data_IF_839321838463
#
_entry.id   IF_839321838463
#
_cell.length_a   1.000
_cell.length_b   1.000
_cell.length_c   1.000
_cell.angle_alpha   90.00
_cell.angle_beta   90.00
_cell.angle_gamma   90.00
#
_symmetry.space_group_name_H-M   'P 1'
#
loop_
_entity.id
_entity.type
_entity.pdbx_description
1 polymer ?
#
# COMPACT_ATOMS: atom_id res chain seq x y z
N UNK A 1 -10.34 -12.86 23.30
CA UNK A 1 -11.72 -13.01 23.22
C UNK A 1 -12.36 -13.71 22.01
N UNK A 2 -12.44 -14.73 21.17
CA UNK A 2 -13.33 -14.90 20.19
C UNK A 2 -13.82 -16.10 20.05
N UNK A 3 -15.25 -16.26 19.43
CA UNK A 3 -16.00 -17.42 19.54
C UNK A 3 -17.21 -17.23 20.55
N UNK A 4 -18.33 -16.56 20.56
CA UNK A 4 -19.06 -17.30 20.54
C UNK A 4 -20.24 -17.37 19.05
N UNK A 5 -19.51 -18.93 18.51
CA UNK A 5 -20.43 -19.47 17.29
C UNK A 5 -21.78 -19.43 17.90
N UNK A 6 -22.90 -18.57 17.85
CA UNK A 6 -23.93 -18.33 17.76
C UNK A 6 -24.70 -18.37 16.58
N UNK A 7 -25.52 -19.13 16.65
CA UNK A 7 -26.13 -19.68 15.52
C UNK A 7 -26.67 -18.50 14.47
N UNK A 8 -26.01 -18.88 13.12
CA UNK A 8 -26.29 -18.41 12.02
C UNK A 8 -27.66 -17.91 11.81
N UNK A 9 -28.34 -16.47 12.37
CA UNK A 9 -30.06 -16.45 11.83
C UNK A 9 -29.70 -16.76 10.22
N UNK A 10 -31.17 -17.14 9.92
CA UNK A 10 -31.41 -17.69 8.48
C UNK A 10 -30.92 -16.91 7.64
N UNK A 11 -31.74 -15.31 7.60
CA UNK A 11 -30.57 -14.64 7.09
C UNK A 11 -29.24 -14.53 6.53
N UNK A 12 -28.53 -14.78 7.67
CA UNK A 12 -26.66 -14.66 7.15
C UNK A 12 -26.28 -15.95 6.48
N UNK A 13 -27.42 -16.97 6.77
CA UNK A 13 -27.07 -18.48 6.01
C UNK A 13 -27.12 -18.01 4.39
N UNK A 14 -28.44 -17.21 4.18
CA UNK A 14 -29.06 -17.47 2.84
C UNK A 14 -27.99 -16.37 2.04
N UNK A 15 -27.33 -15.29 2.68
CA UNK A 15 -26.49 -14.65 2.40
C UNK A 15 -25.24 -14.83 2.11
N UNK A 16 -25.00 -15.64 3.29
CA UNK A 16 -23.63 -16.57 3.04
C UNK A 16 -23.88 -17.00 1.60
N UNK A 17 -24.52 -17.78 1.20
CA UNK A 17 -24.65 -18.98 0.02
C UNK A 17 -24.49 -18.06 -0.82
N UNK A 18 -25.42 -16.62 -0.68
CA UNK A 18 -25.39 -15.98 -1.85
C UNK A 18 -23.63 -15.60 -2.26
N UNK A 19 -23.39 -15.02 -1.31
CA UNK A 19 -21.75 -14.17 -1.07
C UNK A 19 -21.01 -15.35 -1.89
N UNK A 20 -20.91 -16.50 -1.84
CA UNK A 20 -20.35 -17.63 -1.97
C UNK A 20 -20.41 -18.46 -3.11
N UNK A 21 -21.54 -18.02 -4.38
CA UNK A 21 -22.51 -18.47 -5.39
C UNK A 21 -21.37 -17.54 -5.75
N UNK A 22 -21.79 -15.95 -5.90
CA UNK A 22 -20.83 -15.24 -6.44
C UNK A 22 -19.58 -15.05 -6.76
N UNK A 23 -19.28 -15.37 -5.34
CA UNK A 23 -17.57 -15.81 -5.57
C UNK A 23 -16.78 -16.94 -6.61
N UNK A 24 -17.84 -18.17 -6.56
CA UNK A 24 -17.85 -19.02 -7.34
C UNK A 24 -17.66 -18.73 -8.82
N UNK A 25 -18.90 -18.18 -9.27
CA UNK A 25 -19.27 -17.65 -10.63
C UNK A 25 -18.18 -16.26 -10.68
N UNK A 26 -17.49 -15.47 -10.20
CA UNK A 26 -16.29 -14.74 -10.04
C UNK A 26 -14.96 -15.32 -10.36
N UNK A 27 -14.63 -16.18 -9.84
CA UNK A 27 -13.73 -17.19 -9.68
C UNK A 27 -13.43 -17.65 -10.85
N UNK A 28 -14.63 -18.12 -11.66
CA UNK A 28 -14.33 -18.21 -13.16
C UNK A 28 -13.89 -17.38 -14.31
N UNK A 29 -13.98 -16.21 -13.85
CA UNK A 29 -13.88 -15.02 -15.04
C UNK A 29 -12.34 -14.87 -14.19
N UNK A 30 -11.84 -14.57 -12.84
CA UNK A 30 -10.46 -14.66 -12.27
C UNK A 30 -9.28 -15.63 -12.96
N UNK A 31 -10.04 -17.05 -12.85
CA UNK A 31 -9.19 -17.97 -13.36
C UNK A 31 -9.07 -18.22 -14.67
N UNK A 32 -10.15 -17.75 -15.70
CA UNK A 32 -9.84 -17.14 -17.09
C UNK A 32 -8.38 -16.09 -16.87
N UNK A 33 -8.88 -15.33 -16.33
CA UNK A 33 -7.64 -14.37 -16.34
C UNK A 33 -6.31 -14.87 -16.10
N UNK A 34 -6.41 -15.55 -15.16
CA UNK A 34 -4.79 -15.83 -14.48
C UNK A 34 -4.46 -16.79 -15.12
N UNK A 35 -5.26 -17.58 -16.32
CA UNK A 35 -4.31 -18.61 -17.16
C UNK A 35 -3.66 -18.48 -18.39
N UNK A 36 -4.64 -16.70 -18.59
CA UNK A 36 -3.40 -16.06 -19.69
C UNK A 36 -1.77 -15.87 -19.59
N UNK A 37 -1.68 -16.09 -20.52
CA UNK A 37 0.17 -15.64 -20.43
C UNK A 37 0.28 -14.63 -20.13
N UNK A 38 1.42 -14.42 -18.76
CA UNK A 38 2.03 -13.36 -18.15
C UNK A 38 2.41 -11.79 -19.19
N UNK A 39 2.55 -11.61 -20.14
CA UNK A 39 2.71 -10.47 -21.23
C UNK A 39 1.42 -10.01 -21.83
N UNK A 40 0.08 -10.71 -21.34
CA UNK A 40 -1.15 -10.56 -21.68
C UNK A 40 -1.96 -10.02 -20.61
N UNK A 41 -2.11 -10.52 -19.42
CA UNK A 41 -2.47 -10.55 -18.02
C UNK A 41 -1.28 -8.51 -18.27
N UNK A 42 -0.49 -8.53 -18.51
CA UNK A 42 0.20 -7.16 -17.95
C UNK A 42 -0.22 -6.26 -19.10
N UNK A 43 -1.17 -6.45 -20.13
CA UNK A 43 -1.34 -5.66 -20.92
C UNK A 43 -2.60 -4.92 -20.88
N UNK A 44 -3.63 -6.49 -20.68
CA UNK A 44 -5.10 -5.91 -20.44
C UNK A 44 -5.11 -5.45 -18.93
N UNK A 45 -5.01 -5.40 -18.20
CA UNK A 45 -4.96 -4.63 -16.70
C UNK A 45 -6.27 -5.53 -15.75
N UNK A 46 -6.29 -5.42 -14.38
CA UNK A 46 -7.49 -5.85 -14.00
C UNK A 46 -8.71 -5.41 -14.00
N UNK A 47 -9.00 -4.49 -14.85
CA UNK A 47 -9.72 -3.21 -14.58
C UNK A 47 -11.18 -3.62 -15.03
N UNK A 48 -11.14 -4.45 -16.07
CA UNK A 48 -12.86 -5.54 -16.37
C UNK A 48 -13.36 -6.14 -15.19
N UNK A 49 -12.15 -7.06 -14.95
CA UNK A 49 -12.34 -7.43 -13.47
C UNK A 49 -13.21 -7.15 -11.94
N UNK A 50 -12.51 -6.05 -11.97
CA UNK A 50 -13.23 -4.94 -11.14
C UNK A 50 -14.36 -4.38 -11.06
N UNK A 51 -14.79 -3.99 -12.31
CA UNK A 51 -16.03 -3.73 -12.73
C UNK A 51 -16.86 -4.96 -12.62
N UNK A 52 -16.96 -6.10 -13.17
CA UNK A 52 -17.52 -7.37 -12.74
C UNK A 52 -17.25 -7.52 -11.06
N UNK A 53 -16.56 -7.49 -10.65
CA UNK A 53 -16.39 -7.38 -9.07
C UNK A 53 -17.52 -6.54 -8.40
N UNK A 54 -17.43 -5.23 -9.05
CA UNK A 54 -18.41 -4.62 -8.34
C UNK A 54 -19.64 -4.70 -8.21
N UNK A 55 -20.48 -5.42 -9.67
CA UNK A 55 -21.58 -5.74 -10.43
C UNK A 55 -21.96 -6.97 -9.68
N UNK A 56 -21.05 -7.93 -8.85
CA UNK A 56 -21.28 -9.22 -7.90
C UNK A 56 -21.79 -8.51 -6.77
N UNK A 57 -20.71 -7.58 -5.87
CA UNK A 57 -20.91 -6.96 -4.59
C UNK A 57 -22.59 -6.32 -4.63
N UNK A 58 -22.75 -5.35 -6.05
CA UNK A 58 -24.12 -4.66 -5.96
C UNK A 58 -25.14 -5.48 -6.11
N UNK A 59 -25.18 -6.57 -6.67
CA UNK A 59 -26.46 -7.56 -6.65
C UNK A 59 -26.54 -8.62 -5.50
N UNK A 60 -25.71 -8.57 -4.89
CA UNK A 60 -25.69 -8.76 -3.26
C UNK A 60 -26.39 -8.26 -2.47
N UNK A 61 -26.02 -6.63 -2.02
CA UNK A 61 -26.01 -5.71 -1.87
C UNK A 61 -27.65 -5.03 -2.08
N UNK A 62 -27.81 -5.17 -3.19
CA UNK A 62 -29.53 -4.66 -3.72
C UNK A 62 -29.98 -5.76 -3.10
N UNK A 63 -30.02 -7.08 -2.14
CA UNK A 63 -30.42 -8.10 -2.20
C UNK A 63 -30.46 -8.50 -0.09
N UNK A 64 -29.45 -7.37 -0.06
CA UNK A 64 -29.54 -6.90 1.62
C UNK A 64 -30.37 -6.26 2.25
N UNK A 65 -31.62 -7.09 2.59
CA UNK A 65 -32.50 -6.72 3.83
C UNK A 65 -32.28 -7.11 4.69
N UNK A 66 -31.21 -6.06 6.08
CA UNK A 66 -31.42 -6.86 7.51
C UNK A 66 -32.44 -6.64 8.26
N UNK A 67 -32.67 -7.92 9.27
CA UNK A 67 -33.47 -7.86 10.25
C UNK A 67 -33.52 -6.82 10.65
N UNK A 68 -35.31 -6.04 10.77
CA UNK A 68 -34.93 -4.83 11.75
C UNK A 68 -34.36 -4.69 12.84
N UNK A 69 -33.75 -5.73 13.60
CA UNK A 69 -33.88 -5.74 15.01
C UNK A 69 -31.73 -5.36 14.83
N UNK A 70 -31.71 -4.21 15.63
CA UNK A 70 -30.50 -3.61 16.18
C UNK A 70 -29.71 -4.63 16.67
N UNK A 71 -28.73 -5.86 15.92
CA UNK A 71 -27.94 -6.51 16.46
C UNK A 71 -27.32 -5.73 17.73
N UNK A 72 -27.39 -6.60 18.93
CA UNK A 72 -26.68 -6.13 20.43
C UNK A 72 -25.04 -6.72 20.05
N UNK A 73 -24.29 -6.73 19.22
CA UNK A 73 -23.26 -7.02 19.19
C UNK A 73 -22.14 -6.32 18.52
N UNK A 74 -20.70 -6.54 19.39
CA UNK A 74 -19.70 -5.89 18.44
C UNK A 74 -18.88 -6.99 17.26
N UNK A 75 -19.81 -7.88 17.06
CA UNK A 75 -19.07 -8.67 15.71
C UNK A 75 -19.81 -8.17 14.51
N UNK A 76 -19.20 -8.60 13.24
CA UNK A 76 -19.51 -8.46 11.61
C UNK A 76 -20.57 -9.27 11.42
N UNK A 77 -20.86 -9.35 10.05
CA UNK A 77 -22.13 -10.54 9.85
C UNK A 77 -21.78 -11.40 9.31
N UNK A 78 -20.57 -10.97 8.36
CA UNK A 78 -20.15 -12.36 7.49
C UNK A 78 -18.51 -12.40 8.41
N UNK A 79 -18.43 -12.00 9.41
CA UNK A 79 -17.09 -12.43 9.91
C UNK A 79 -16.51 -13.61 10.32
N UNK A 80 -17.59 -14.88 9.90
CA UNK A 80 -17.31 -16.27 9.73
C UNK A 80 -16.78 -16.49 8.11
N UNK A 81 -17.01 -15.80 7.32
CA UNK A 81 -16.42 -16.15 5.88
C UNK A 81 -15.03 -16.13 5.93
N UNK A 82 -14.71 -14.42 6.33
CA UNK A 82 -12.98 -14.01 6.12
C UNK A 82 -12.03 -14.46 7.67
N UNK A 83 -13.30 -15.20 8.65
CA UNK A 83 -11.74 -15.65 9.58
C UNK A 83 -10.86 -16.57 9.73
N UNK A 84 -11.38 -17.56 8.93
CA UNK A 84 -10.79 -18.45 8.68
C UNK A 84 -9.33 -18.13 7.60
N UNK A 85 -9.53 -17.30 6.73
CA UNK A 85 -8.89 -16.80 6.16
C UNK A 85 -7.67 -15.90 6.77
N UNK A 86 -8.42 -15.32 8.09
CA UNK A 86 -7.17 -13.78 9.00
C UNK A 86 -6.63 -15.14 9.68
N UNK A 87 -7.17 -16.30 10.02
CA UNK A 87 -6.72 -17.17 11.09
C UNK A 87 -5.21 -17.88 10.10
N UNK A 88 -5.46 -18.21 9.14
CA UNK A 88 -4.33 -18.95 7.76
C UNK A 88 -3.15 -17.99 7.72
N UNK A 89 -4.11 -16.61 7.50
CA UNK A 89 -2.40 -15.63 7.51
C UNK A 89 -1.49 -15.10 8.43
N UNK A 90 -1.95 -15.77 9.87
CA UNK A 90 -1.13 -15.48 11.31
C UNK A 90 -0.10 -16.66 11.27
N UNK A 91 -0.93 -18.17 10.91
CA UNK A 91 -0.39 -19.32 10.89
C UNK A 91 0.95 -19.63 10.03
N UNK A 92 2.00 -19.20 9.94
CA UNK A 92 3.29 -19.19 8.68
C UNK A 92 3.58 -20.05 8.07
N UNK A 93 2.41 -21.17 7.61
CA UNK A 93 2.45 -21.99 6.70
C UNK A 93 1.99 -21.56 5.41
N UNK A 94 2.63 -21.38 4.04
CA UNK A 94 2.47 -20.94 3.35
C UNK A 94 1.54 -21.97 2.27
N UNK A 95 0.11 -22.23 2.87
CA UNK A 95 -0.59 -23.04 2.28
C UNK A 95 -1.50 -22.40 1.29
N UNK A 96 -1.78 -22.79 -0.23
CA UNK A 96 -2.21 -21.35 -1.23
C UNK A 96 -3.74 -21.90 -0.75
N UNK A 97 -3.55 -20.60 -0.28
CA UNK A 97 -5.60 -20.81 -0.39
C UNK A 97 -6.74 -20.86 -1.60
N UNK A 98 -7.47 -21.23 -1.77
CA UNK A 98 -8.12 -21.20 -3.14
C UNK A 98 -8.59 -19.91 -3.32
N UNK A 99 -8.84 -19.42 -5.02
CA UNK A 99 -9.26 -18.02 -4.68
C UNK A 99 -10.38 -17.55 -4.78
N UNK A 100 -11.35 -19.06 -5.18
CA UNK A 100 -12.62 -18.62 -4.17
C UNK A 100 -13.24 -18.17 -3.15
N UNK A 101 -12.11 -18.77 -1.94
CA UNK A 101 -12.50 -18.17 -0.73
C UNK A 101 -11.89 -16.93 -0.40
N UNK A 102 -10.73 -16.56 -1.10
CA UNK A 102 -9.90 -15.32 -1.36
C UNK A 102 -11.30 -13.98 -1.99
N UNK A 103 -11.90 -13.84 -2.97
CA UNK A 103 -12.92 -13.64 -3.55
C UNK A 103 -14.65 -13.31 -2.80
N UNK A 104 -14.62 -14.51 -2.12
CA UNK A 104 -15.85 -14.87 -1.33
C UNK A 104 -15.35 -13.85 0.11
N UNK A 105 -14.21 -13.71 0.60
CA UNK A 105 -14.14 -12.91 1.77
C UNK A 105 -13.96 -11.86 1.30
N UNK A 106 -13.50 -11.17 0.05
CA UNK A 106 -13.50 -9.44 -0.56
C UNK A 106 -14.97 -9.61 -0.46
N UNK A 107 -15.75 -9.79 -1.20
CA UNK A 107 -17.09 -9.71 -1.44
C UNK A 107 -18.07 -9.42 -0.18
N UNK A 108 -17.81 -10.54 0.67
CA UNK A 108 -18.15 -10.74 2.44
C UNK A 108 -17.61 -8.55 2.76
N UNK A 109 -16.53 -8.78 2.85
CA UNK A 109 -16.23 -7.50 3.17
C UNK A 109 -16.74 -6.02 2.70
N UNK A 110 -16.72 -6.45 1.47
CA UNK A 110 -17.11 -5.13 0.63
C UNK A 110 -19.15 -4.72 0.49
N UNK A 111 -19.52 -6.03 1.09
CA UNK A 111 -20.96 -6.44 1.51
C UNK A 111 -21.38 -5.56 2.53
N UNK A 112 -20.75 -5.81 3.43
CA UNK A 112 -20.84 -5.08 4.86
C UNK A 112 -20.46 -3.55 5.01
N UNK A 113 -18.91 -3.10 4.01
CA UNK A 113 -18.51 -2.35 3.84
C UNK A 113 -19.57 -0.91 3.32
N UNK A 114 -20.33 -1.68 2.40
CA UNK A 114 -21.27 -0.79 1.52
C UNK A 114 -23.22 -1.36 1.98
N UNK A 115 -22.57 -1.71 3.31
CA UNK A 115 -24.24 -2.33 3.91
C UNK A 115 -25.05 -1.07 4.74
N UNK A 116 -26.80 -0.74 4.58
CA UNK A 116 -27.38 -0.19 5.34
C UNK A 116 -27.01 0.40 6.50
N UNK A 117 -26.59 -0.58 7.42
CA UNK A 117 -26.04 -0.78 8.75
C UNK A 117 -24.71 0.19 9.15
N UNK A 118 -25.07 1.36 9.72
CA UNK A 118 -23.93 2.58 10.23
C UNK A 118 -23.48 0.95 11.39
N UNK A 119 -21.97 0.80 11.02
CA UNK A 119 -20.84 0.29 11.73
C UNK A 119 -20.38 0.44 13.04
N UNK A 120 -20.22 0.07 14.02
CA UNK A 120 -19.78 0.84 15.41
C UNK A 120 -18.86 1.13 15.00
N UNK A 121 -17.53 1.63 16.03
CA UNK A 121 -16.34 2.14 15.43
C UNK A 121 -15.36 0.83 15.72
N UNK A 122 -15.80 -0.33 16.99
CA UNK A 122 -14.87 -1.29 17.06
C UNK A 122 -15.15 -2.40 15.33
N UNK A 123 -16.15 -2.16 14.82
CA UNK A 123 -16.82 -3.03 13.63
C UNK A 123 -16.33 -2.32 12.55
N UNK A 124 -15.65 -1.18 12.39
CA UNK A 124 -14.89 -0.40 11.77
C UNK A 124 -13.70 -0.72 11.75
N UNK A 125 -13.14 -0.99 12.87
CA UNK A 125 -11.69 -1.63 13.33
C UNK A 125 -11.22 -2.97 12.75
N UNK A 126 -12.65 -3.70 12.77
CA UNK A 126 -12.14 -5.11 12.69
C UNK A 126 -12.43 -5.30 11.08
N UNK A 127 -13.31 -4.74 10.54
CA UNK A 127 -13.41 -4.85 9.30
C UNK A 127 -11.73 -3.88 8.29
N UNK A 128 -11.41 -3.11 8.75
CA UNK A 128 -10.44 -2.53 8.12
C UNK A 128 -9.17 -3.31 8.29
N UNK A 129 -8.97 -4.28 9.72
CA UNK A 129 -8.05 -5.19 9.98
C UNK A 129 -8.45 -6.51 8.86
N UNK A 130 -9.82 -6.80 8.86
CA UNK A 130 -9.78 -7.77 7.78
C UNK A 130 -9.60 -8.03 6.34
N UNK A 131 -9.66 -5.93 5.81
CA UNK A 131 -9.22 -5.77 4.70
C UNK A 131 -7.54 -5.64 4.56
N UNK A 132 -6.98 -5.31 6.10
CA UNK A 132 -5.40 -5.21 5.87
C UNK A 132 -5.05 -6.75 5.54
N UNK A 133 -5.45 -7.88 6.10
CA UNK A 133 -4.96 -9.03 5.99
C UNK A 133 -5.33 -9.59 4.92
N UNK A 134 -6.38 -9.60 4.20
CA UNK A 134 -6.86 -9.91 2.25
C UNK A 134 -6.25 -9.26 1.45
N UNK A 135 -4.94 -8.57 1.58
CA UNK A 135 -4.22 -7.89 0.64
C UNK A 135 -3.34 -8.72 0.22
N UNK A 136 -2.72 -9.16 1.35
CA UNK A 136 -1.08 -9.74 0.93
C UNK A 136 -1.69 -11.64 0.20
N UNK A 137 -2.84 -12.37 0.77
CA UNK A 137 -3.13 -13.48 -0.32
C UNK A 137 -3.58 -12.55 -1.78
N UNK A 138 -4.65 -11.91 -1.37
CA UNK A 138 -4.88 -11.40 -2.94
C UNK A 138 -3.41 -11.43 -4.09
N UNK A 139 -2.78 -10.54 -3.50
CA UNK A 139 -1.15 -10.33 -4.26
C UNK A 139 -0.42 -11.70 -4.65
N UNK A 140 -0.33 -12.71 -3.58
CA UNK A 140 0.06 -14.02 -4.10
C UNK A 140 -0.71 -14.61 -5.33
N UNK A 141 -1.75 -14.67 -5.06
CA UNK A 141 -2.86 -15.53 -5.76
C UNK A 141 -2.91 -14.51 -7.53
N UNK A 142 -2.10 -13.45 -7.61
CA UNK A 142 -1.67 -12.92 -8.79
C UNK A 142 -3.06 -11.83 -9.28
N UNK A 143 -3.49 -11.12 -8.15
CA UNK A 143 -4.51 -10.31 -8.06
C UNK A 143 -4.45 -8.71 -7.18
N UNK A 144 -3.19 -8.53 -7.98
CA UNK A 144 -2.81 -7.14 -7.16
C UNK A 144 -3.60 -6.13 -7.03
N UNK A 145 -4.95 -5.68 -7.84
CA UNK A 145 -5.78 -4.77 -8.25
C UNK A 145 -6.74 -5.12 -7.34
N UNK A 146 -7.03 -6.19 -7.13
CA UNK A 146 -7.78 -6.25 -5.88
C UNK A 146 -7.51 -5.83 -4.80
N UNK A 147 -6.03 -6.50 -4.53
CA UNK A 147 -5.30 -6.39 -3.00
C UNK A 147 -5.37 -4.64 -2.76
N UNK A 148 -4.85 -3.35 -4.15
CA UNK A 148 -5.15 -2.05 -3.55
C UNK A 148 -6.43 -1.75 -3.25
N UNK A 149 -7.38 -2.30 -4.10
CA UNK A 149 -9.35 -2.14 -3.37
C UNK A 149 -8.70 -2.45 -2.23
N UNK A 150 -8.73 -3.57 -1.93
CA UNK A 150 -9.16 -3.74 -0.10
C UNK A 150 -8.03 -2.96 0.78
N UNK A 151 -6.56 -2.64 -0.18
CA UNK A 151 -6.27 -1.38 1.06
C UNK A 151 -6.24 -0.04 1.23
N UNK A 152 -6.81 0.22 -0.15
CA UNK A 152 -8.10 1.57 -0.08
C UNK A 152 -9.28 1.30 0.83
N UNK A 153 -10.04 0.84 1.19
CA UNK A 153 -10.82 0.30 1.79
C UNK A 153 -10.51 0.45 3.73
N UNK A 154 -9.65 -0.60 3.81
CA UNK A 154 -8.80 -0.51 5.23
C UNK A 154 -8.51 1.05 5.05
N UNK A 155 -7.52 1.40 4.44
CA UNK A 155 -6.92 2.96 5.22
C UNK A 155 -7.99 3.89 5.19
N UNK A 156 -9.60 3.74 4.89
CA UNK A 156 -10.60 4.25 4.55
C UNK A 156 -11.32 4.34 5.97
N UNK A 157 -11.69 3.17 6.44
CA UNK A 157 -11.63 3.16 7.60
C UNK A 157 -11.13 3.26 8.90
N UNK A 158 -9.67 2.74 8.87
CA UNK A 158 -8.57 3.93 9.62
C UNK A 158 -8.40 5.31 10.00
N UNK A 159 -8.76 5.39 8.57
CA UNK A 159 -8.94 7.31 8.77
C UNK A 159 -10.41 7.16 9.43
N UNK A 160 -11.52 6.81 9.12
CA UNK A 160 -12.41 6.62 9.99
C UNK A 160 -12.24 7.29 11.73
N UNK A 161 -11.59 5.67 11.92
CA UNK A 161 -11.00 5.49 13.50
C UNK A 161 -10.35 6.59 14.13
N UNK A 162 -9.75 7.27 13.39
CA UNK A 162 -8.21 8.13 13.05
C UNK A 162 -7.16 7.54 13.66
N UNK A 163 -6.89 5.89 13.31
CA UNK A 163 -5.81 5.61 13.22
C UNK A 163 -4.87 5.87 12.21
N UNK A 164 -4.29 6.87 12.56
CA UNK A 164 -3.16 7.15 11.17
C UNK A 164 -1.75 6.58 10.87
N UNK A 165 -1.54 5.75 11.46
CA UNK A 165 -0.13 4.83 11.47
C UNK A 165 -1.11 3.28 10.69
N UNK A 166 -2.08 2.93 11.07
CA UNK A 166 -2.68 1.93 9.83
C UNK A 166 -3.10 2.62 8.39
N UNK A 167 -3.64 3.30 8.80
CA UNK A 167 -4.24 4.51 7.48
C UNK A 167 -2.44 4.92 6.40
N UNK A 168 -2.05 4.99 6.86
CA UNK A 168 -0.46 5.22 6.41
C UNK A 168 0.21 3.34 5.75
N UNK A 169 0.07 2.67 6.75
CA UNK A 169 0.66 1.13 6.15
C UNK A 169 -0.51 0.64 5.14
N UNK A 170 -1.31 0.85 5.03
CA UNK A 170 -2.63 0.67 4.26
C UNK A 170 -2.05 1.82 2.76
N UNK A 171 -2.03 2.50 2.99
CA UNK A 171 -1.88 3.64 1.53
C UNK A 171 -0.08 3.21 1.00
N UNK A 172 0.25 2.76 1.90
CA UNK A 172 2.31 2.14 1.31
C UNK A 172 1.54 0.81 0.69
N UNK A 173 0.95 -0.08 1.14
CA UNK A 173 0.68 -1.65 0.66
C UNK A 173 -0.41 -1.00 -0.71
N UNK A 174 -1.36 -0.49 -0.53
CA UNK A 174 -2.06 0.00 -1.23
C UNK A 174 -1.19 0.25 -2.80
N UNK A 175 -0.44 1.16 -2.66
CA UNK A 175 0.63 2.44 -3.74
C UNK A 175 1.83 1.03 -3.98
N UNK A 176 2.66 -0.03 -3.59
CA UNK A 176 2.85 -1.27 -3.81
C UNK A 176 1.77 -1.98 -4.87
N UNK A 177 0.85 -2.22 -4.45
CA UNK A 177 -0.41 -3.20 -4.94
C UNK A 177 -0.59 -2.49 -6.57
N UNK A 178 -0.85 -1.74 -6.55
CA UNK A 178 -1.07 -0.79 -7.49
C UNK A 178 0.09 -0.67 -8.68
N UNK A 179 1.25 -0.68 -7.73
CA UNK A 179 1.99 -1.18 -8.78
C UNK A 179 2.40 -2.39 -9.72
N UNK A 180 2.23 -2.66 -8.65
CA UNK A 180 2.18 -4.82 -9.48
C UNK A 180 0.89 -4.65 -10.62
N UNK A 181 0.13 -4.27 -10.28
CA UNK A 181 -1.19 -4.45 -11.37
C UNK A 181 -0.69 -3.03 -12.42
N UNK A 182 -0.11 -2.51 -12.88
CA UNK A 182 0.08 -1.29 -13.79
C UNK A 182 0.85 -1.73 -14.81
N UNK A 183 0.73 -1.54 -15.70
CA UNK A 183 1.01 -2.22 -16.95
C UNK A 183 2.72 -1.65 -16.95
N UNK A 184 3.55 -2.40 -17.55
CA UNK A 184 5.21 -2.22 -17.62
C UNK A 184 5.76 -0.99 -18.03
N UNK A 185 5.11 -0.29 -18.23
CA UNK A 185 5.39 1.19 -18.79
C UNK A 185 6.93 2.16 -17.76
N UNK A 186 7.57 2.90 -17.90
CA UNK A 186 8.25 3.36 -17.44
C UNK A 186 7.14 4.47 -15.97
N UNK A 187 6.31 4.45 -15.91
CA UNK A 187 5.67 5.06 -15.08
C UNK A 187 5.41 4.04 -13.38
N UNK A 188 6.06 2.12 -13.96
CA UNK A 188 6.72 1.49 -12.72
C UNK A 188 7.77 1.92 -12.05
N UNK A 189 8.32 2.30 -12.95
CA UNK A 189 9.86 2.97 -11.72
C UNK A 189 9.88 3.84 -11.46
N UNK A 190 9.30 5.22 -12.00
CA UNK A 190 9.16 6.22 -11.51
C UNK A 190 8.36 6.77 -9.70
N UNK A 191 7.31 5.23 -9.75
CA UNK A 191 6.81 5.25 -8.21
C UNK A 191 7.72 4.70 -7.16
N UNK A 192 8.85 3.86 -7.76
CA UNK A 192 9.75 3.05 -6.80
C UNK A 192 10.72 4.04 -5.99
N UNK A 193 10.98 5.20 -6.79
CA UNK A 193 11.98 6.04 -6.03
C UNK A 193 11.32 6.92 -4.70
N UNK A 194 10.18 6.95 -4.58
CA UNK A 194 9.39 7.74 -3.80
C UNK A 194 9.15 6.87 -2.28
N UNK A 195 9.26 5.59 -2.67
CA UNK A 195 8.26 4.65 -1.94
C UNK A 195 9.89 4.22 -1.26
N UNK A 196 11.36 3.90 -2.02
CA UNK A 196 12.12 3.73 -1.43
C UNK A 196 12.59 4.98 -0.58
N UNK A 197 12.54 5.92 -0.56
CA UNK A 197 13.70 7.16 0.05
C UNK A 197 12.42 7.14 1.09
N UNK A 198 11.16 7.50 0.90
CA UNK A 198 10.56 8.33 1.67
C UNK A 198 9.47 7.29 2.63
N UNK A 199 9.32 5.66 2.40
CA UNK A 199 9.09 4.83 3.06
C UNK A 199 7.73 4.89 3.89
N UNK A 200 7.35 3.63 4.48
CA UNK A 200 6.03 3.91 5.11
C UNK A 200 6.03 4.90 6.63
N UNK A 201 5.23 5.45 6.53
CA UNK A 201 4.82 6.36 7.99
C UNK A 201 5.29 7.88 7.67
N UNK A 202 6.62 8.23 6.25
CA UNK A 202 7.55 9.38 6.86
C UNK A 202 8.64 9.17 7.54
N UNK A 203 9.01 8.27 7.09
CA UNK A 203 10.39 7.94 8.93
C UNK A 203 11.72 9.06 7.94
N UNK A 204 11.32 9.97 9.08
CA UNK A 204 12.49 10.88 8.68
C UNK A 204 14.10 10.35 8.90
N UNK A 205 14.41 9.12 9.42
CA UNK A 205 15.52 8.31 9.32
C UNK A 205 15.93 7.93 8.15
N UNK A 206 15.22 7.42 6.93
CA UNK A 206 15.26 6.82 5.88
C UNK A 206 15.72 8.05 4.82
N UNK A 207 14.86 8.74 5.16
CA UNK A 207 15.69 9.99 4.21
C UNK A 207 17.06 10.70 4.80
N UNK A 208 17.04 10.73 5.80
CA UNK A 208 18.50 10.51 6.46
C UNK A 208 19.52 9.88 5.56
N UNK A 209 19.43 8.72 5.97
CA UNK A 209 20.26 7.26 5.54
C UNK A 209 20.72 8.14 3.77
N UNK A 210 19.52 8.46 3.26
CA UNK A 210 19.57 8.54 1.91
C UNK A 210 20.52 9.96 1.51
N UNK A 211 20.52 10.79 2.40
CA UNK A 211 21.34 11.99 2.50
C UNK A 211 22.64 11.56 3.01
N UNK A 212 22.71 10.90 3.67
CA UNK A 212 24.42 10.38 4.06
C UNK A 212 24.92 9.77 2.77
N UNK A 213 23.99 8.93 2.07
CA UNK A 213 24.55 8.01 0.75
C UNK A 213 24.62 9.26 -0.03
N UNK A 214 23.90 10.11 -0.11
CA UNK A 214 23.84 11.17 -1.28
C UNK A 214 25.65 11.43 -1.19
N UNK A 215 25.56 12.12 -0.06
CA UNK A 215 26.90 12.67 0.29
C UNK A 215 28.30 12.00 -0.25
N UNK A 216 28.01 10.55 0.14
CA UNK A 216 29.06 9.63 -0.10
C UNK A 216 29.47 9.66 -1.49
N UNK A 217 28.32 9.16 -2.38
CA UNK A 217 28.51 9.63 -3.82
C UNK A 217 29.07 10.88 -4.25
N UNK A 218 28.86 11.95 -3.90
CA UNK A 218 29.16 13.27 -4.18
C UNK A 218 30.90 13.17 -3.43
N UNK A 219 31.46 12.97 -2.56
CA UNK A 219 32.59 12.51 -1.64
C UNK A 219 33.09 11.72 -2.75
N UNK A 220 33.05 10.82 -3.11
CA UNK A 220 33.69 9.52 -4.19
C UNK A 220 34.14 10.09 -5.55
N UNK A 221 32.98 10.69 -5.80
CA UNK A 221 32.95 11.41 -7.39
C UNK A 221 34.25 13.38 -7.25
N UNK A 222 33.70 13.14 -6.40
CA UNK A 222 34.70 14.67 -5.96
C UNK A 222 36.11 14.50 -5.99
N UNK A 223 36.36 13.02 -4.73
CA UNK A 223 37.55 12.70 -4.29
C UNK A 223 38.67 12.29 -5.73
N UNK A 224 37.72 11.49 -6.49
CA UNK A 224 38.50 10.66 -8.63
C UNK A 224 39.18 12.12 -9.25
N UNK A 225 38.36 13.96 -8.56
CA UNK A 225 38.92 14.53 -9.54
C UNK A 225 39.34 16.20 -8.47
N UNK A 226 39.47 15.76 -7.13
CA UNK A 226 40.29 16.59 -6.51
C UNK A 226 41.97 16.32 -6.69
N UNK A 227 42.70 17.64 -6.48
CA UNK A 227 44.40 17.39 -6.44
C UNK A 227 44.44 17.94 -4.90
N UNK A 228 43.50 18.32 -4.39
CA UNK A 228 44.08 19.04 -2.51
C UNK A 228 43.59 17.84 -1.70
N UNK A 229 43.90 17.64 -0.59
CA UNK A 229 44.07 17.14 0.16
C UNK A 229 42.39 16.61 0.76
N UNK A 230 42.33 15.05 1.00
CA UNK A 230 41.22 14.30 1.39
C UNK A 230 40.15 15.40 2.75
N UNK A 231 41.16 16.00 3.38
CA UNK A 231 40.13 16.66 4.46
C UNK A 231 39.52 17.92 3.96
N UNK A 232 40.47 18.73 2.66
CA UNK A 232 39.56 19.47 2.02
C UNK A 232 38.42 19.30 1.55
N UNK A 233 38.75 18.24 0.62
CA UNK A 233 37.90 17.79 -0.31
C UNK A 233 36.39 17.27 0.71
N UNK A 234 36.38 16.77 2.11
CA UNK A 234 35.36 16.82 2.84
C UNK A 234 34.32 17.72 3.40
N UNK A 235 35.26 18.39 4.05
CA UNK A 235 34.69 19.53 4.37
C UNK A 235 34.33 20.71 2.96
N UNK A 236 34.71 20.45 1.49
CA UNK A 236 34.20 21.51 1.04
C UNK A 236 32.93 20.97 0.40
N UNK A 237 32.79 19.23 0.51
CA UNK A 237 31.49 18.36 -0.28
C UNK A 237 30.59 18.22 0.59
N UNK A 238 30.48 18.49 2.11
CA UNK A 238 29.95 18.91 3.60
C UNK A 238 29.10 20.54 3.59
N UNK A 239 29.82 21.52 2.84
CA UNK A 239 29.25 22.53 2.48
C UNK A 239 28.74 22.87 1.89
N UNK A 240 29.38 22.50 0.46
CA UNK A 240 28.20 22.89 -0.79
C UNK A 240 27.07 21.89 -0.50
N UNK A 241 26.67 21.09 0.07
CA UNK A 241 25.17 20.36 0.50
C UNK A 241 24.62 20.99 0.96
N UNK A 242 24.94 21.87 1.90
CA UNK A 242 23.84 22.80 2.53
C UNK A 242 24.05 24.30 2.17
N UNK A 243 24.97 24.68 1.36
CA UNK A 243 25.18 25.79 0.73
C UNK A 243 25.89 26.14 -0.59
N UNK A 244 25.62 26.50 -1.55
CA UNK A 244 26.67 26.51 -2.62
C UNK A 244 27.61 27.43 -2.17
N UNK A 245 28.56 26.76 -3.09
CA UNK A 245 30.07 27.20 -2.66
C UNK A 245 29.95 27.97 -3.57
N UNK A 246 31.54 28.93 -3.88
CA UNK A 246 31.23 30.12 -4.56
C UNK A 246 32.80 29.83 -5.69
N UNK A 247 32.87 30.46 -6.98
CA UNK A 247 33.66 30.42 -7.75
C UNK A 247 34.76 30.38 -7.71
N UNK A 248 35.26 31.28 -6.48
CA UNK A 248 36.59 31.04 -5.59
C UNK A 248 36.96 29.73 -5.26
N UNK A 249 36.13 29.36 -4.28
CA UNK A 249 36.32 28.03 -3.59
C UNK A 249 36.44 26.61 -4.80
N UNK A 250 36.77 26.78 -5.64
CA UNK A 250 36.53 25.18 -6.98
C UNK A 250 37.91 25.60 -7.57
N UNK A 251 38.53 26.82 -7.36
CA UNK A 251 40.11 26.38 -7.92
C UNK A 251 40.89 25.71 -8.68
N UNK A 252 40.92 24.42 -7.42
CA UNK A 252 41.65 23.48 -7.01
C UNK A 252 41.28 21.86 -7.79
N UNK A 253 39.87 22.38 -8.53
CA UNK A 253 39.15 21.17 -9.03
C UNK A 253 39.35 20.97 -10.55
N UNK A 254 39.78 19.88 -11.05
CA UNK A 254 39.57 19.45 -12.28
C UNK A 254 38.17 19.43 -13.32
N UNK A 255 38.85 19.96 -14.58
CA UNK A 255 37.64 20.00 -15.15
C UNK A 255 36.25 19.52 -15.03
N UNK A 256 35.14 19.19 -15.17
CA UNK A 256 34.39 18.33 -14.95
C UNK A 256 33.70 18.78 -13.30
N UNK A 257 34.74 18.68 -12.18
CA UNK A 257 34.42 18.99 -11.24
C UNK A 257 33.65 19.88 -10.43
N UNK A 258 33.57 21.11 -10.78
CA UNK A 258 32.66 21.91 -10.93
C UNK A 258 31.11 21.98 -11.13
N UNK A 259 30.80 21.08 -12.24
CA UNK A 259 29.93 20.42 -12.48
C UNK A 259 28.83 19.65 -11.39
N UNK A 260 29.47 18.70 -10.47
CA UNK A 260 29.50 17.57 -9.70
C UNK A 260 28.73 18.70 -8.23
N UNK A 261 29.55 20.08 -8.04
CA UNK A 261 28.88 20.66 -7.15
C UNK A 261 28.13 21.40 -7.44
N UNK A 262 28.18 21.90 -8.89
CA UNK A 262 26.64 22.48 -8.69
C UNK A 262 25.60 21.70 -9.09
N UNK A 263 26.06 19.96 -9.16
CA UNK A 263 24.86 19.13 -9.42
C UNK A 263 24.43 18.82 -7.88
N UNK A 264 24.84 18.56 -7.01
CA UNK A 264 25.33 17.96 -5.41
C UNK A 264 24.18 19.44 -4.88
N UNK A 265 24.83 20.76 -5.41
CA UNK A 265 24.03 21.81 -4.27
C UNK A 265 22.45 21.87 -4.54
N UNK A 266 22.06 21.80 -5.79
CA UNK A 266 20.72 21.37 -6.45
C UNK A 266 19.95 20.34 -5.82
N UNK A 267 20.79 19.17 -5.63
CA UNK A 267 20.30 17.81 -5.23
C UNK A 267 19.91 17.66 -3.60
N UNK A 268 21.18 18.57 -3.29
CA UNK A 268 21.02 18.44 -2.17
C UNK A 268 19.63 19.73 -1.31
N UNK A 269 19.81 20.82 -1.90
CA UNK A 269 18.50 21.57 -2.45
C UNK A 269 16.83 21.20 -2.04
N UNK A 270 16.98 20.00 -3.50
CA UNK A 270 16.19 19.41 -3.20
C UNK A 270 15.39 18.38 -2.21
N UNK A 271 16.50 17.69 -1.79
CA UNK A 271 16.18 16.30 -0.48
C UNK A 271 16.17 16.97 0.32
N UNK A 272 16.72 18.27 0.84
CA UNK A 272 16.67 19.38 1.74
C UNK A 272 14.94 19.83 2.35
N UNK A 273 14.31 20.17 1.12
CA UNK A 273 13.26 20.71 0.55
C UNK A 273 11.80 19.73 0.76
N UNK A 274 12.40 18.42 0.51
CA UNK A 274 11.54 17.46 0.85
C UNK A 274 11.35 17.01 2.12
N UNK A 275 13.01 16.83 2.85
CA UNK A 275 13.35 16.39 4.00
C UNK A 275 12.44 17.01 5.01
N UNK A 276 11.84 18.69 5.18
CA UNK A 276 11.63 19.73 5.61
C UNK A 276 9.93 19.42 5.72
N UNK A 277 9.50 19.23 4.12
CA UNK A 277 8.40 19.31 4.03
C UNK A 277 7.43 17.58 4.56
N UNK A 278 8.27 16.54 4.39
CA UNK A 278 8.00 15.91 5.54
C UNK A 278 7.90 15.66 6.65
N UNK A 279 9.15 16.20 7.84
CA UNK A 279 8.54 16.71 9.24
C UNK A 279 8.24 17.69 9.37
N UNK A 280 7.65 18.73 8.79
CA UNK A 280 6.24 19.44 9.09
C UNK A 280 5.12 18.88 8.60
N UNK A 281 4.88 18.02 7.67
CA UNK A 281 3.97 17.22 7.54
C UNK A 281 3.82 16.15 8.96
N UNK A 282 4.68 15.60 9.42
CA UNK A 282 4.88 14.91 10.63
C UNK A 282 4.38 15.59 11.64
N UNK A 283 4.81 16.84 12.27
CA UNK A 283 4.57 17.60 12.85
C UNK A 283 3.25 17.93 13.39
N UNK A 284 2.82 18.41 12.34
CA UNK A 284 1.29 19.09 11.97
C UNK A 284 0.23 17.67 12.25
N UNK A 285 0.97 16.42 12.35
CA UNK A 285 0.05 15.49 12.80
C UNK A 285 0.28 15.17 14.06
N UNK A 286 1.00 15.50 14.45
CA UNK A 286 1.18 15.11 16.36
C UNK A 286 0.73 15.79 17.31
#
# INVERSE_FOLDING_TARGET
MLEKSAPSSPFVADMSMRIERHADTYADSVTEFLEQPHRLRRRATEQPLLDLFTRHTEAVVATYDPPGIRRAGDSLVFGHIYAPLLRHTATATPDTMPVNKLLAALIAAEVEFRGPLRLSRTQNRLLAEAYERLGPPLVQAGLPAHAALAYRRAGSLYRIDEDTDAEDRCGLAQARARRLAQPVSWKRIGGLFPDLICGYGYRPFRMLWFVVVQLLVFLVAVLLRADQSTADTVFQVLMNYLNPLGIGDTQHVKVGGRAIFVIESYLGAVTMSVFFALLVRRWFRL
#
